data_IF_904798908013
#
_entry.id   IF_904798908013
#
_cell.length_a   1.000
_cell.length_b   1.000
_cell.length_c   1.000
_cell.angle_alpha   90.00
_cell.angle_beta   90.00
_cell.angle_gamma   90.00
#
_symmetry.space_group_name_H-M   'P 1'
#
loop_
_entity.id
_entity.type
_entity.pdbx_description
1 polymer ?
#
# COMPACT_ATOMS: atom_id res chain seq x y z
N UNK A 1 5.94 4.65 -20.53
CA UNK A 1 5.43 4.83 -18.94
C UNK A 1 4.70 4.04 -18.42
N UNK A 2 4.80 2.46 -17.67
CA UNK A 2 3.55 1.90 -17.76
C UNK A 2 2.68 3.23 -16.31
N UNK A 3 1.42 2.85 -17.05
CA UNK A 3 0.25 3.26 -16.31
C UNK A 3 -0.28 2.44 -15.06
N UNK A 4 0.70 2.34 -14.09
CA UNK A 4 0.53 1.37 -13.32
C UNK A 4 -0.57 1.98 -12.09
N UNK A 5 -1.70 1.03 -12.48
CA UNK A 5 -3.42 1.21 -11.85
C UNK A 5 -3.04 1.42 -10.33
N UNK A 6 -3.74 2.70 -9.93
CA UNK A 6 -3.59 2.77 -7.91
C UNK A 6 -3.99 1.43 -7.67
N UNK A 7 -3.39 1.10 -6.30
CA UNK A 7 -4.23 -0.01 -5.29
C UNK A 7 -5.15 0.25 -4.64
N UNK A 8 -6.18 -0.34 -4.77
CA UNK A 8 -7.48 -0.31 -4.17
C UNK A 8 -7.40 -1.46 -2.98
N UNK A 9 -8.90 -1.20 -2.37
CA UNK A 9 -9.03 -1.91 -0.89
C UNK A 9 -8.98 -3.52 -1.32
N UNK A 10 -8.20 -4.29 -0.83
CA UNK A 10 -7.77 -5.59 -0.89
C UNK A 10 -6.88 -6.12 -1.37
N UNK A 11 -6.04 -5.48 -2.64
CA UNK A 11 -4.53 -5.22 -3.42
C UNK A 11 -3.58 -6.19 -2.29
N UNK A 12 -3.02 -6.65 -2.79
CA UNK A 12 -1.41 -7.36 -2.40
C UNK A 12 -0.82 -6.05 -2.80
N UNK A 13 0.49 -4.96 -2.32
CA UNK A 13 1.13 -4.01 -2.94
C UNK A 13 2.38 -4.50 -2.39
N UNK A 14 3.68 -4.29 -3.35
CA UNK A 14 4.94 -3.50 -2.33
C UNK A 14 5.50 -2.38 -2.62
N UNK A 15 6.60 -2.06 -2.05
CA UNK A 15 7.23 -0.89 -2.38
C UNK A 15 7.73 -1.25 -3.82
N UNK A 16 7.46 0.36 -4.52
CA UNK A 16 8.46 0.51 -6.18
C UNK A 16 9.93 0.50 -6.17
N UNK A 17 10.64 0.06 -6.87
CA UNK A 17 12.45 -0.94 -7.10
C UNK A 17 12.63 -1.50 -5.90
N UNK A 18 11.81 -1.99 -5.35
CA UNK A 18 12.12 -3.56 -4.53
C UNK A 18 11.50 -4.31 -4.71
N UNK A 19 11.93 -5.07 -5.51
CA UNK A 19 11.30 -6.26 -6.12
C UNK A 19 11.53 -7.58 -5.34
N UNK A 20 12.57 -7.67 -4.19
CA UNK A 20 12.54 -8.63 -2.90
C UNK A 20 11.57 -8.01 -1.03
N UNK A 21 11.00 -6.98 -1.54
CA UNK A 21 10.39 -6.21 -0.35
C UNK A 21 9.09 -7.11 -0.08
N UNK A 22 8.55 -6.59 0.89
CA UNK A 22 7.55 -7.56 1.80
C UNK A 22 6.13 -7.12 1.02
N UNK A 23 5.74 -7.91 0.64
CA UNK A 23 4.18 -8.21 0.35
C UNK A 23 3.47 -7.67 1.62
N UNK A 24 2.16 -6.54 1.38
CA UNK A 24 1.18 -5.28 2.65
C UNK A 24 -0.32 -5.84 1.64
N UNK A 25 -0.95 -5.74 2.62
CA UNK A 25 -2.35 -5.66 2.20
C UNK A 25 -2.99 -4.07 2.55
N UNK A 26 -3.35 -4.11 1.44
CA UNK A 26 -4.25 -2.68 1.30
C UNK A 26 -5.19 -2.67 2.17
N UNK A 27 -5.58 -2.25 3.48
CA UNK A 27 -6.65 -1.95 4.14
C UNK A 27 -7.66 -0.50 3.73
N UNK A 28 -6.76 0.75 3.37
CA UNK A 28 -7.08 1.61 3.22
C UNK A 28 -6.50 1.78 1.75
N UNK A 29 -6.92 1.93 0.51
CA UNK A 29 -6.37 2.54 -0.87
C UNK A 29 -6.72 4.80 -0.92
N UNK A 30 -7.30 5.14 0.47
CA UNK A 30 -7.65 6.73 0.42
C UNK A 30 -7.53 6.62 2.24
N UNK A 31 -6.57 7.40 2.88
CA UNK A 31 -7.09 7.59 3.78
C UNK A 31 -7.86 8.79 4.16
N UNK A 32 -8.36 9.44 3.31
CA UNK A 32 -8.83 11.00 3.23
C UNK A 32 -7.84 12.29 3.43
N UNK A 33 -8.30 13.09 2.63
CA UNK A 33 -7.62 14.27 2.72
C UNK A 33 -6.98 15.01 4.01
N UNK A 34 -7.81 14.41 5.25
CA UNK A 34 -7.20 15.41 6.43
C UNK A 34 -6.89 14.51 7.33
N UNK A 35 -5.79 13.01 6.75
CA UNK A 35 -4.82 12.21 7.46
C UNK A 35 -3.41 12.69 6.74
N UNK A 36 -2.60 13.23 7.31
CA UNK A 36 -0.89 13.75 7.55
C UNK A 36 -0.38 12.94 8.21
N UNK A 37 -0.21 11.55 7.44
CA UNK A 37 0.81 10.62 7.67
C UNK A 37 2.10 10.94 7.65
N UNK A 38 3.25 11.52 8.18
CA UNK A 38 4.78 11.96 7.88
C UNK A 38 4.84 12.63 6.68
N UNK A 39 3.83 13.12 6.41
CA UNK A 39 4.11 14.04 5.11
C UNK A 39 3.07 13.23 3.90
N UNK A 40 3.07 12.40 4.47
CA UNK A 40 2.14 11.38 3.39
C UNK A 40 0.25 11.81 3.63
N UNK A 41 -0.25 12.82 3.00
CA UNK A 41 -1.46 13.17 2.69
C UNK A 41 -1.92 12.47 1.97
N UNK A 42 -3.31 11.91 2.26
CA UNK A 42 -4.39 11.17 1.67
C UNK A 42 -3.60 9.14 1.19
N UNK A 43 -2.57 9.18 2.18
CA UNK A 43 -1.96 7.71 2.04
C UNK A 43 -2.74 6.56 1.84
N UNK A 44 -2.52 5.65 1.24
CA UNK A 44 -2.21 4.09 1.27
C UNK A 44 -1.89 3.63 2.28
N UNK A 45 -3.05 3.15 3.66
CA UNK A 45 -2.80 2.43 4.57
C UNK A 45 -2.70 0.59 4.85
N UNK A 46 -1.29 0.25 4.51
CA UNK A 46 -0.96 -0.68 4.19
C UNK A 46 -0.75 -1.67 5.53
N UNK A 47 -0.60 -3.31 5.67
CA UNK A 47 -0.55 -4.04 6.84
C UNK A 47 -0.39 -4.66 6.52
N UNK A 48 0.75 -6.03 7.36
CA UNK A 48 1.61 -7.23 6.71
C UNK A 48 1.73 -7.73 8.37
N UNK A 49 2.16 -9.17 8.03
CA UNK A 49 2.14 -10.22 9.76
C UNK A 49 4.00 -10.00 9.09
N UNK A 50 4.62 -9.77 10.81
CA UNK A 50 6.10 -10.01 10.83
C UNK A 50 6.05 -10.37 12.08
N UNK A 51 6.99 -11.82 12.24
CA UNK A 51 7.14 -12.40 13.81
C UNK A 51 5.77 -13.07 13.99
N UNK A 52 4.94 -12.76 13.50
CA UNK A 52 3.46 -13.18 13.95
C UNK A 52 3.08 -11.65 14.78
N UNK A 53 3.48 -10.92 14.62
CA UNK A 53 2.43 -9.22 15.15
C UNK A 53 2.14 -8.77 13.54
N UNK A 54 1.08 -8.19 13.58
CA UNK A 54 0.23 -7.18 13.02
C UNK A 54 1.44 -5.76 12.64
N UNK A 55 1.87 -5.31 11.48
CA UNK A 55 2.39 -3.83 11.08
C UNK A 55 1.53 -3.21 10.33
N UNK A 56 2.15 -1.84 9.97
CA UNK A 56 1.21 -1.23 9.23
C UNK A 56 2.20 -0.09 8.68
N UNK A 57 2.52 0.59 7.90
CA UNK A 57 2.40 1.75 7.36
C UNK A 57 2.20 2.25 6.08
N UNK A 58 1.99 4.05 5.91
CA UNK A 58 1.29 4.75 4.86
C UNK A 58 2.46 5.50 3.65
N UNK A 59 1.88 4.67 2.82
CA UNK A 59 2.88 4.81 1.71
C UNK A 59 1.90 6.13 0.67
N UNK A 60 2.80 6.76 -0.35
CA UNK A 60 2.16 7.81 -1.21
C UNK A 60 1.85 6.04 -2.58
N UNK A 61 0.55 6.25 -2.95
CA UNK A 61 -0.14 5.50 -4.03
C UNK A 61 1.15 5.36 -5.24
N UNK A 62 1.86 6.11 -5.44
CA UNK A 62 2.51 6.53 -6.95
C UNK A 62 4.07 5.48 -6.12
N UNK A 63 4.56 5.03 -4.80
CA UNK A 63 5.31 4.31 -4.27
C UNK A 63 5.20 2.58 -4.10
N UNK A 64 3.76 2.63 -4.63
CA UNK A 64 3.17 0.53 -4.38
C UNK A 64 3.36 0.07 -5.78
N UNK A 65 3.50 -0.70 -6.15
CA UNK A 65 3.34 -1.55 -7.38
C UNK A 65 2.51 -2.98 -6.48
N UNK A 66 1.33 -2.94 -7.22
CA UNK A 66 0.42 -4.18 -6.90
C UNK A 66 0.97 -5.51 -7.49
N UNK A 67 0.90 -6.34 -6.93
CA UNK A 67 1.29 -7.75 -6.91
C UNK A 67 0.27 -8.88 -6.90
N UNK A 68 -0.38 -8.60 -6.02
CA UNK A 68 -1.84 -9.16 -6.45
C UNK A 68 -3.42 -8.60 -6.61
N UNK A 69 -4.04 -8.44 -7.13
CA UNK A 69 -5.42 -7.84 -7.29
C UNK A 69 -6.83 -8.24 -5.99
N UNK A 70 -7.22 -7.57 -5.57
CA UNK A 70 -8.47 -8.16 -4.51
C UNK A 70 -9.39 -9.01 -5.44
N UNK A 71 -9.98 -9.87 -5.35
CA UNK A 71 -10.81 -10.62 -5.84
C UNK A 71 -12.34 -9.56 -6.09
N UNK A 72 -12.92 -9.37 -7.18
CA UNK A 72 -13.79 -7.95 -7.22
C UNK A 72 -14.87 -8.65 -7.23
#
# INVERSE_FOLDING_TARGET
>A
MMDAKPPRDGDIVRQRGCPTGRKMLVEASELGDQHDWEGVRNGVYCTWKENGEERFEVYRAGDLVVVERAAG
#
